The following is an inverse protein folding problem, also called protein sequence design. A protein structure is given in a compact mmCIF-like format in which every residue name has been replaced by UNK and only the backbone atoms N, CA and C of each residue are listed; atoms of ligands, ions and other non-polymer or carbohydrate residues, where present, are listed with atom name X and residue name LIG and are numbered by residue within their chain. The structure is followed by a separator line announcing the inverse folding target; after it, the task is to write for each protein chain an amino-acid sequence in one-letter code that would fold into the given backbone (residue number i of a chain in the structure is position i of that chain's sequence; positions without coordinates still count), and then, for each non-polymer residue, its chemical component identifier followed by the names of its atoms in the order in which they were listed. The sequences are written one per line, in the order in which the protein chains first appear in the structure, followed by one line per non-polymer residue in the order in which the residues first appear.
data_IF_896394687134
#
_entry.id   IF_896394687134
#
_cell.length_a   1.000
_cell.length_b   1.000
_cell.length_c   1.000
_cell.angle_alpha   90.00
_cell.angle_beta   90.00
_cell.angle_gamma   90.00
#
_symmetry.space_group_name_H-M   'P 1'
#
loop_
_entity.id
_entity.type
_entity.pdbx_description
1 polymer ?
#
# COMPACT_ATOMS: atom_id res chain seq x y z
N UNK A 1 10.01 -80.57 -1.83
CA UNK A 1 10.50 -79.11 -3.03
C UNK A 1 9.80 -77.87 -2.28
N UNK A 2 8.39 -78.28 -1.58
CA UNK A 2 7.96 -76.83 -1.12
C UNK A 2 8.65 -75.54 -0.14
N UNK A 3 9.47 -75.89 0.35
CA UNK A 3 10.82 -75.08 1.42
C UNK A 3 11.42 -74.17 0.73
N UNK A 4 11.83 -74.23 -0.42
CA UNK A 4 12.63 -73.88 -1.04
C UNK A 4 12.22 -72.11 -1.82
N UNK A 5 10.87 -72.68 -2.19
CA UNK A 5 9.76 -71.62 -2.84
C UNK A 5 9.81 -70.63 -1.30
N UNK A 6 9.58 -70.70 0.20
CA UNK A 6 9.02 -70.04 0.93
C UNK A 6 10.20 -69.29 1.90
N UNK A 7 11.54 -69.77 1.05
CA UNK A 7 12.20 -69.07 1.90
C UNK A 7 12.84 -68.48 1.18
N UNK A 8 13.06 -67.93 -0.19
CA UNK A 8 13.14 -67.29 -1.51
C UNK A 8 11.73 -66.06 -0.68
N UNK A 9 10.63 -66.55 -0.77
CA UNK A 9 9.27 -65.59 -0.60
C UNK A 9 9.62 -64.71 0.93
N UNK A 10 10.59 -65.48 1.62
CA UNK A 10 10.83 -64.99 2.76
C UNK A 10 12.11 -63.57 2.94
N UNK A 11 12.94 -63.90 1.78
CA UNK A 11 14.33 -63.64 1.47
C UNK A 11 13.74 -62.02 0.79
N UNK A 12 12.49 -62.32 -0.20
CA UNK A 12 11.84 -61.14 -1.01
C UNK A 12 11.47 -60.13 0.15
N UNK A 13 10.46 -60.72 1.48
CA UNK A 13 9.85 -60.11 2.09
C UNK A 13 10.80 -58.75 2.94
N UNK A 14 11.71 -59.89 3.54
CA UNK A 14 13.01 -59.19 4.53
C UNK A 14 13.83 -57.58 3.72
N UNK A 15 13.90 -58.18 2.50
CA UNK A 15 14.43 -57.31 1.56
C UNK A 15 13.51 -55.83 1.14
N UNK A 16 12.08 -56.07 0.96
CA UNK A 16 11.26 -55.56 0.79
C UNK A 16 11.01 -54.11 2.41
N UNK A 17 11.16 -54.88 3.16
CA UNK A 17 11.40 -54.18 4.56
C UNK A 17 12.67 -52.95 4.70
N UNK A 18 13.52 -53.68 4.29
CA UNK A 18 14.90 -52.55 4.46
C UNK A 18 14.78 -51.44 3.10
N UNK A 19 14.01 -51.37 2.17
CA UNK A 19 13.65 -50.52 1.04
C UNK A 19 12.53 -49.47 1.20
N UNK A 20 12.18 -49.49 2.24
CA UNK A 20 11.24 -48.53 2.13
C UNK A 20 10.78 -47.53 3.44
N UNK A 21 11.83 -47.14 3.97
CA UNK A 21 12.10 -45.93 4.62
C UNK A 21 12.57 -44.86 3.64
N UNK A 22 11.90 -44.29 2.66
CA UNK A 22 12.54 -42.68 2.44
C UNK A 22 12.84 -41.69 3.26
N UNK A 23 13.88 -41.35 3.51
CA UNK A 23 14.21 -40.64 4.62
C UNK A 23 13.37 -39.56 4.57
N UNK A 24 12.13 -39.06 5.35
CA UNK A 24 11.71 -38.25 5.50
C UNK A 24 12.91 -36.65 5.93
N UNK A 25 13.41 -36.09 5.13
CA UNK A 25 14.51 -35.23 5.55
C UNK A 25 13.90 -34.40 6.38
N UNK A 26 13.69 -34.49 7.53
CA UNK A 26 12.92 -32.96 8.47
C UNK A 26 13.80 -31.97 8.05
N UNK A 27 13.73 -30.71 8.08
CA UNK A 27 14.04 -29.40 8.66
C UNK A 27 14.49 -29.51 9.54
N UNK A 28 16.28 -29.41 10.03
CA UNK A 28 16.82 -29.16 11.07
C UNK A 28 16.16 -27.96 11.89
N UNK A 29 16.69 -27.84 13.12
CA UNK A 29 16.29 -26.81 13.99
C UNK A 29 17.63 -25.44 13.82
N UNK A 30 18.60 -26.08 13.40
CA UNK A 30 20.10 -24.93 13.19
C UNK A 30 19.56 -24.50 11.70
N UNK A 31 19.05 -24.96 10.78
CA UNK A 31 18.52 -24.43 9.28
C UNK A 31 17.21 -23.66 9.90
N UNK A 32 16.73 -23.66 10.62
CA UNK A 32 15.33 -22.89 11.12
C UNK A 32 15.81 -22.03 11.75
N UNK A 33 16.89 -21.84 12.84
CA UNK A 33 17.59 -20.33 13.39
C UNK A 33 18.13 -19.93 12.26
N UNK A 34 19.30 -20.39 11.46
CA UNK A 34 19.45 -19.72 10.65
C UNK A 34 19.18 -18.72 9.97
N UNK A 35 17.51 -19.23 9.49
CA UNK A 35 16.92 -18.76 8.32
C UNK A 35 16.02 -17.38 9.31
N UNK A 36 15.81 -18.02 10.31
CA UNK A 36 14.90 -16.81 11.03
C UNK A 36 15.97 -15.33 11.03
N UNK A 37 17.44 -16.06 11.69
CA UNK A 37 18.37 -14.86 11.66
C UNK A 37 18.46 -13.77 10.55
N UNK A 38 18.36 -14.58 9.51
CA UNK A 38 18.31 -13.84 8.17
C UNK A 38 17.57 -12.73 7.95
N UNK A 39 16.38 -13.56 8.29
CA UNK A 39 15.41 -12.76 8.12
C UNK A 39 15.30 -11.64 8.82
N UNK A 40 15.56 -11.84 10.10
CA UNK A 40 15.42 -11.01 10.71
C UNK A 40 16.15 -9.72 10.77
N UNK A 41 17.68 -9.81 10.16
CA UNK A 41 18.70 -9.10 9.62
C UNK A 41 18.12 -8.33 8.77
N UNK A 42 17.36 -8.89 7.59
CA UNK A 42 16.59 -7.99 6.16
C UNK A 42 15.31 -7.46 6.41
N UNK A 43 14.48 -7.78 7.58
CA UNK A 43 13.66 -7.24 7.94
C UNK A 43 13.70 -5.98 8.66
N UNK A 44 14.83 -5.90 9.38
CA UNK A 44 15.18 -4.82 9.99
C UNK A 44 15.75 -3.45 9.14
N UNK A 45 16.11 -3.75 8.23
CA UNK A 45 16.32 -2.18 7.16
C UNK A 45 14.99 -2.74 6.18
N UNK A 46 14.34 -3.49 5.86
CA UNK A 46 13.27 -3.38 4.76
C UNK A 46 12.31 -3.19 5.28
N UNK A 47 11.74 -3.37 6.42
CA UNK A 47 10.65 -2.59 7.05
C UNK A 47 9.80 -1.87 7.23
N UNK A 48 10.71 -0.70 7.94
CA UNK A 48 10.74 0.96 8.00
C UNK A 48 10.48 1.69 6.38
N UNK A 49 11.70 0.98 5.46
CA UNK A 49 11.78 1.83 4.47
C UNK A 49 10.11 1.36 3.22
N UNK A 50 10.00 0.22 3.66
CA UNK A 50 8.65 -0.18 3.25
C UNK A 50 7.14 0.69 4.00
N UNK A 51 6.91 0.19 5.30
CA UNK A 51 6.20 1.36 6.04
C UNK A 51 6.42 3.11 5.32
N UNK A 52 7.59 3.73 4.96
CA UNK A 52 7.66 4.65 4.55
C UNK A 52 6.93 4.85 3.47
N UNK A 53 7.57 4.18 2.19
CA UNK A 53 7.05 4.51 0.66
C UNK A 53 5.52 3.72 0.58
N UNK A 54 5.11 3.48 1.22
CA UNK A 54 3.59 3.08 1.78
C UNK A 54 2.47 3.78 2.22
N UNK A 55 3.25 4.99 3.60
CA UNK A 55 2.86 6.15 3.79
C UNK A 55 2.90 7.16 2.62
N UNK A 56 3.95 7.16 2.22
CA UNK A 56 4.17 8.32 0.85
C UNK A 56 3.09 7.98 -0.32
N UNK A 57 2.86 6.77 -0.51
CA UNK A 57 2.00 6.33 -1.38
C UNK A 57 0.53 7.15 -1.33
N UNK A 58 0.16 6.58 -0.12
CA UNK A 58 -0.96 6.74 0.68
C UNK A 58 -1.30 8.54 0.70
N UNK A 59 -0.63 8.90 1.12
CA UNK A 59 -0.62 10.89 0.72
C UNK A 59 -0.67 11.17 -0.70
N UNK A 60 0.40 10.79 -1.20
CA UNK A 60 -0.34 10.92 -2.69
C UNK A 60 -1.28 10.48 -3.33
N UNK A 61 -1.61 9.51 -3.07
CA UNK A 61 -3.31 8.75 -3.21
C UNK A 61 -4.15 10.21 -3.11
N UNK A 62 -4.10 10.38 -1.65
CA UNK A 62 -5.10 11.61 -1.01
C UNK A 62 -5.07 12.38 -1.64
N UNK A 63 -4.02 13.44 -1.70
CA UNK A 63 -3.66 14.84 -2.70
C UNK A 63 -4.30 14.21 -3.97
N UNK A 64 -3.67 13.41 -4.98
CA UNK A 64 -4.04 13.34 -6.13
C UNK A 64 -6.01 12.90 -6.53
N UNK A 65 -6.83 12.56 -5.52
CA UNK A 65 -8.29 12.10 -5.07
C UNK A 65 -8.62 14.28 -5.43
N UNK A 66 -8.09 14.81 -4.28
CA UNK A 66 -8.23 15.63 -3.79
C UNK A 66 -8.21 16.95 -4.82
N UNK A 67 -7.23 16.78 -5.48
CA UNK A 67 -6.74 17.96 -6.86
C UNK A 67 -7.72 16.71 -8.04
N UNK A 68 -8.26 15.77 -8.63
CA UNK A 68 -8.85 15.47 -9.11
C UNK A 68 -10.55 16.31 -8.97
N UNK A 69 -11.11 16.14 -7.80
CA UNK A 69 -12.67 17.20 -7.77
C UNK A 69 -11.96 18.40 -7.33
N UNK A 70 -10.99 19.16 -7.07
CA UNK A 70 -10.52 20.34 -7.20
C UNK A 70 -10.85 21.11 -8.57
N UNK A 71 -10.30 19.70 -9.74
CA UNK A 71 -10.11 20.33 -11.29
C UNK A 71 -11.31 20.52 -11.55
N UNK A 72 -12.20 19.44 -11.40
CA UNK A 72 -13.86 19.37 -11.28
C UNK A 72 -14.87 20.41 -11.34
N UNK A 73 -14.54 21.04 -10.05
CA UNK A 73 -14.55 22.42 -9.46
C UNK A 73 -14.00 23.40 -10.13
N UNK A 74 -12.82 23.30 -10.45
CA UNK A 74 -12.31 24.70 -11.77
C UNK A 74 -12.84 25.01 -12.61
N UNK A 75 -13.15 23.70 -13.23
CA UNK A 75 -13.68 23.69 -14.60
C UNK A 75 -15.15 24.28 -14.37
N UNK A 76 -16.03 24.11 -13.33
CA UNK A 76 -17.44 24.55 -12.96
C UNK A 76 -17.19 26.14 -13.23
N UNK A 77 -16.67 26.50 -11.67
CA UNK A 77 -16.03 27.44 -11.29
C UNK A 77 -16.07 28.62 -12.52
N UNK A 78 -14.91 28.44 -13.56
CA UNK A 78 -14.87 29.38 -14.51
C UNK A 78 -15.86 29.19 -15.64
N UNK A 79 -16.42 27.95 -16.22
CA UNK A 79 -17.16 27.94 -17.32
C UNK A 79 -18.74 28.04 -17.04
N UNK A 80 -19.45 28.19 -15.60
CA UNK A 80 -20.80 28.09 -15.20
C UNK A 80 -21.44 26.48 -16.37
N UNK A 81 -20.49 25.87 -17.07
CA UNK A 81 -21.50 25.23 -17.56
C UNK A 81 -21.56 23.62 -17.03
N UNK A 82 -22.57 22.92 -16.75
CA UNK A 82 -22.65 21.76 -16.00
C UNK A 82 -23.37 22.12 -14.64
N UNK A 83 -23.00 21.17 -13.37
CA UNK A 83 -23.31 20.89 -12.32
C UNK A 83 -21.86 21.15 -11.33
N UNK A 84 -22.21 21.71 -9.91
CA UNK A 84 -20.90 21.78 -9.21
C UNK A 84 -20.94 20.07 -8.89
N UNK A 85 -19.34 19.61 -8.58
CA UNK A 85 -19.30 18.42 -7.85
C UNK A 85 -19.98 18.14 -6.52
N UNK A 86 -20.59 17.09 -6.65
CA UNK A 86 -21.14 16.67 -5.20
C UNK A 86 -20.59 16.73 -3.90
N UNK A 87 -21.11 16.83 -2.75
CA UNK A 87 -19.79 16.18 -1.63
C UNK A 87 -19.86 15.10 -1.32
N UNK A 88 -18.83 14.34 -2.01
CA UNK A 88 -18.37 13.00 -2.33
C UNK A 88 -17.73 13.08 -0.93
N UNK A 89 -18.08 11.62 0.11
CA UNK A 89 -17.62 11.27 1.01
C UNK A 89 -15.92 10.65 0.24
N UNK A 90 -14.68 11.54 0.67
CA UNK A 90 -13.75 11.07 -0.20
C UNK A 90 -12.96 9.77 1.01
N UNK A 91 -11.99 9.32 -0.16
CA UNK A 91 -10.81 8.01 0.83
C UNK A 91 -10.62 8.66 2.37
N UNK A 92 -10.47 7.72 2.92
CA UNK A 92 -9.71 7.89 4.28
C UNK A 92 -8.38 8.79 4.33
N UNK A 93 -8.71 10.07 4.98
CA UNK A 93 -8.15 11.42 4.54
C UNK A 93 -8.03 12.38 3.99
N UNK A 94 -9.19 12.04 3.63
CA UNK A 94 -9.71 13.51 2.21
C UNK A 94 -10.95 14.30 2.53
N UNK A 95 -11.04 15.47 3.13
CA UNK A 95 -12.09 15.76 3.10
C UNK A 95 -12.61 17.03 2.21
N UNK A 96 -13.69 17.88 2.17
CA UNK A 96 -14.43 19.01 1.35
C UNK A 96 -14.84 19.74 2.57
N UNK A 97 -14.05 20.63 2.58
CA UNK A 97 -14.79 21.71 3.66
C UNK A 97 -15.20 23.00 2.86
N UNK A 98 -15.14 23.22 1.87
CA UNK A 98 -15.94 24.32 1.29
C UNK A 98 -16.65 23.32 -0.17
N UNK A 99 -17.95 23.50 -0.27
CA UNK A 99 -18.56 22.88 -1.35
C UNK A 99 -18.41 23.77 -2.59
N UNK A 100 -18.48 23.50 -3.93
CA UNK A 100 -17.58 23.72 -4.94
C UNK A 100 -19.05 24.65 -5.59
N UNK A 101 -18.76 26.27 -5.79
CA UNK A 101 -19.57 26.88 -5.82
C UNK A 101 -18.89 27.70 -7.46
N UNK A 102 -19.70 28.20 -8.40
CA UNK A 102 -19.34 29.40 -8.95
C UNK A 102 -18.57 30.71 -8.97
N UNK A 103 -19.50 30.90 -7.40
CA UNK A 103 -19.24 32.64 -7.81
C UNK A 103 -18.08 32.65 -5.88
N UNK A 104 -17.73 31.28 -5.29
CA UNK A 104 -16.65 30.90 -4.52
C UNK A 104 -15.73 29.99 -4.68
N UNK A 105 -15.89 29.43 -5.54
CA UNK A 105 -14.75 28.00 -5.59
C UNK A 105 -15.54 27.00 -4.76
N UNK A 106 -13.99 26.23 -4.45
CA UNK A 106 -14.07 24.98 -3.27
C UNK A 106 -12.87 24.97 -2.14
N UNK A 107 -12.91 24.20 -1.44
CA UNK A 107 -11.91 24.30 -0.94
C UNK A 107 -11.94 22.63 -0.18
N UNK A 108 -10.87 21.60 -0.77
CA UNK A 108 -10.46 20.41 -0.46
C UNK A 108 -9.11 20.36 0.42
N UNK A 109 -9.38 19.27 1.32
CA UNK A 109 -8.11 18.96 1.71
C UNK A 109 -8.17 17.50 1.83
N UNK A 110 -6.38 17.13 1.81
CA UNK A 110 -6.50 16.09 1.84
C UNK A 110 -5.21 15.61 3.50
N UNK A 111 -5.03 14.65 3.89
CA UNK A 111 -4.34 14.68 5.12
C UNK A 111 -3.91 13.19 5.35
N UNK A 112 -3.03 13.33 6.18
CA UNK A 112 -1.81 11.96 5.92
C UNK A 112 -1.24 12.28 8.04
N UNK A 113 -1.16 11.22 7.95
CA UNK A 113 -0.08 10.80 9.24
C UNK A 113 0.75 9.38 9.43
N UNK A 114 1.88 9.16 9.72
CA UNK A 114 3.27 10.50 9.73
C UNK A 114 3.23 11.11 8.30
N UNK A 115 3.93 12.46 8.64
CA UNK A 115 4.09 13.21 7.45
C UNK A 115 5.50 12.78 6.56
N UNK A 116 5.05 11.88 5.18
CA UNK A 116 6.57 11.43 4.08
C UNK A 116 6.88 12.52 3.78
N UNK A 117 8.25 12.41 3.74
CA UNK A 117 8.62 13.68 2.47
C UNK A 117 8.95 13.57 1.41
N UNK A 118 8.97 14.59 0.57
CA UNK A 118 8.73 14.55 -0.94
C UNK A 118 7.34 14.29 -1.67
N UNK A 119 6.19 14.36 -0.98
CA UNK A 119 4.69 13.89 -1.59
C UNK A 119 4.72 15.63 -2.12
N UNK A 120 4.33 15.78 -3.21
CA UNK A 120 3.72 17.22 -4.09
C UNK A 120 2.69 17.31 -3.72
N UNK A 121 2.23 18.43 -4.26
CA UNK A 121 0.93 19.01 -4.45
C UNK A 121 1.16 20.27 -5.40
N UNK A 122 -0.08 20.28 -6.24
CA UNK A 122 0.60 20.85 -7.78
C UNK A 122 2.12 20.98 -7.63
N UNK A 123 2.38 22.12 -7.76
CA UNK A 123 3.83 22.70 -8.10
C UNK A 123 4.46 22.64 -6.48
N UNK A 124 4.29 22.15 -5.40
CA UNK A 124 4.91 22.74 -3.88
C UNK A 124 5.34 20.92 -4.15
N UNK A 125 6.26 20.67 -3.44
CA UNK A 125 7.05 19.72 -2.68
C UNK A 125 6.85 19.71 -0.82
N UNK A 126 5.90 18.80 -0.17
CA UNK A 126 6.36 18.79 1.29
C UNK A 126 7.51 19.02 1.90
N UNK A 127 7.66 19.42 2.54
CA UNK A 127 8.77 18.84 3.74
C UNK A 127 8.36 18.38 5.05
N UNK A 128 9.70 17.35 5.58
CA UNK A 128 9.28 16.42 6.40
C UNK A 128 8.20 17.15 7.77
N UNK A 129 7.43 16.29 8.09
CA UNK A 129 6.54 16.94 9.00
C UNK A 129 5.19 17.57 8.57
N UNK A 130 5.06 17.73 7.64
CA UNK A 130 3.71 18.59 6.84
C UNK A 130 2.57 17.23 6.68
N UNK A 131 1.26 17.52 7.13
CA UNK A 131 0.55 16.30 7.83
C UNK A 131 -0.78 16.92 6.51
N UNK A 132 -1.07 17.79 6.33
CA UNK A 132 -1.90 18.29 5.45
C UNK A 132 -1.57 19.27 4.12
N UNK A 133 -2.58 18.66 2.97
CA UNK A 133 -3.04 19.71 1.83
C UNK A 133 -3.54 19.94 2.02
N UNK A 134 -3.79 21.27 1.75
CA UNK A 134 -5.29 22.52 1.33
C UNK A 134 -5.23 22.82 -0.02
N UNK A 135 -6.58 22.39 -0.96
CA UNK A 135 -6.30 22.57 -2.15
C UNK A 135 -7.51 23.86 -2.16
N UNK A 136 -7.46 25.22 -2.86
CA UNK A 136 -7.99 26.27 -2.70
C UNK A 136 -8.81 26.66 -4.39
N UNK A 137 -9.88 26.25 -4.86
CA UNK A 137 -10.34 26.57 -6.35
C UNK A 137 -11.00 27.78 -5.87
N UNK A 138 -10.95 29.12 -6.33
CA UNK A 138 -11.56 30.77 -6.51
C UNK A 138 -12.75 30.49 -7.86
N UNK A 139 -13.49 31.37 -7.37
CA UNK A 139 -14.39 31.01 -8.66
C UNK A 139 -14.19 31.74 -9.61
N UNK A 140 -13.04 31.91 -9.94
CA UNK A 140 -12.41 32.19 -11.68
C UNK A 140 -12.14 31.12 -11.76
N UNK A 141 -12.19 29.72 -11.53
CA UNK A 141 -11.76 28.60 -11.62
C UNK A 141 -10.02 28.50 -11.61
N UNK A 142 -9.21 29.38 -10.72
CA UNK A 142 -8.06 29.47 -10.17
C UNK A 142 -7.70 28.31 -8.83
N UNK A 143 -6.99 27.44 -9.32
CA UNK A 143 -6.22 26.28 -8.23
C UNK A 143 -5.24 26.32 -7.42
N UNK A 144 -4.99 26.68 -6.00
CA UNK A 144 -4.03 26.55 -5.53
C UNK A 144 -3.88 25.76 -4.29
N UNK A 145 -2.76 25.58 -4.06
CA UNK A 145 -2.28 24.40 -2.97
C UNK A 145 -1.31 24.77 -1.66
N UNK A 146 -1.34 24.47 -0.46
CA UNK A 146 -0.51 24.92 0.53
C UNK A 146 -0.42 23.61 1.40
N UNK A 147 0.96 23.38 1.61
CA UNK A 147 1.33 22.02 2.23
C UNK A 147 1.31 22.46 3.50
N UNK A 148 0.75 22.12 4.70
CA UNK A 148 1.17 22.23 6.42
C UNK A 148 0.93 21.13 7.19
#
# INVERSE_FOLDING_TARGET
MKTKTQLLALNQLSQRHAKATGLAKGFTLVELMIVVAIVGILSAVALPLYIQARNSAAAGAAIGEAIGIAKECATFAASEVGAAPAPVTLGPGVAVTQACTAATGGIYTATWTPGPVGIRCLNLTSAAGNGVATITVTGDGVTTCALT
#
